data_IF_712179939224
#
_entry.id   IF_712179939224
#
_cell.length_a   1.000
_cell.length_b   1.000
_cell.length_c   1.000
_cell.angle_alpha   90.00
_cell.angle_beta   90.00
_cell.angle_gamma   90.00
#
_symmetry.space_group_name_H-M   'P 1'
#
loop_
_entity.id
_entity.type
_entity.pdbx_description
1 polymer ?
#
# COMPACT_ATOMS: atom_id res chain seq x y z
N UNK A 1 9.52 8.08 -34.27
CA UNK A 1 7.59 8.01 -34.14
C UNK A 1 7.39 7.60 -33.16
N UNK A 2 7.72 7.11 -32.14
CA UNK A 2 7.11 6.52 -30.95
C UNK A 2 7.28 7.71 -29.52
N UNK A 3 7.73 8.35 -29.69
CA UNK A 3 7.80 9.89 -29.00
C UNK A 3 6.62 10.34 -28.94
N UNK A 4 6.04 10.89 -30.21
CA UNK A 4 4.53 11.92 -30.24
C UNK A 4 3.41 10.59 -29.69
N UNK A 5 3.45 9.48 -30.17
CA UNK A 5 2.54 8.57 -29.26
C UNK A 5 2.41 8.48 -27.93
N UNK A 6 3.44 8.33 -27.51
CA UNK A 6 3.45 8.60 -25.58
C UNK A 6 3.07 9.81 -25.49
N UNK A 7 3.71 10.86 -26.20
CA UNK A 7 2.89 12.35 -25.65
C UNK A 7 1.79 12.36 -25.67
N UNK A 8 1.43 11.79 -26.71
CA UNK A 8 -0.42 12.23 -26.57
C UNK A 8 -1.01 10.88 -26.18
N UNK A 9 -0.66 9.95 -25.36
CA UNK A 9 -1.19 9.04 -24.69
C UNK A 9 -0.97 9.88 -23.24
N UNK A 10 0.02 10.64 -22.68
CA UNK A 10 0.06 11.03 -21.19
C UNK A 10 -1.18 12.46 -21.53
N UNK A 11 -0.83 12.85 -22.26
CA UNK A 11 -2.05 13.96 -22.15
C UNK A 11 -3.71 13.68 -21.82
N UNK A 12 -3.74 12.21 -22.91
CA UNK A 12 -4.86 11.87 -22.67
C UNK A 12 -5.39 11.15 -21.29
N UNK A 13 -4.29 10.65 -21.02
CA UNK A 13 -4.78 10.22 -19.07
C UNK A 13 -4.96 11.45 -18.18
N UNK A 14 -3.83 12.28 -18.69
CA UNK A 14 -4.45 13.51 -17.73
C UNK A 14 -5.67 14.19 -17.80
N UNK A 15 -6.13 14.36 -19.07
CA UNK A 15 -7.51 14.50 -19.14
C UNK A 15 -8.76 14.09 -18.33
N UNK A 16 -8.19 12.50 -18.75
CA UNK A 16 -10.09 11.49 -17.89
C UNK A 16 -9.16 11.38 -16.60
N UNK A 17 -8.47 11.71 -15.94
CA UNK A 17 -8.06 11.08 -14.26
C UNK A 17 -8.74 12.98 -13.63
N UNK A 18 -9.06 13.98 -14.60
CA UNK A 18 -9.47 15.33 -13.74
C UNK A 18 -11.28 14.75 -13.95
N UNK A 19 -11.73 13.87 -14.81
CA UNK A 19 -13.19 13.39 -15.01
C UNK A 19 -13.22 12.74 -14.26
N UNK A 20 -14.50 13.00 -13.14
CA UNK A 20 -14.77 12.61 -11.69
C UNK A 20 -15.61 10.94 -11.90
N UNK A 21 -15.91 11.02 -13.27
CA UNK A 21 -16.40 9.79 -13.50
C UNK A 21 -15.56 8.82 -13.61
N UNK A 22 -14.23 8.90 -14.23
CA UNK A 22 -13.23 8.20 -14.60
C UNK A 22 -12.51 8.08 -12.96
N UNK A 23 -12.76 8.96 -12.00
CA UNK A 23 -12.28 8.37 -10.96
C UNK A 23 -13.04 7.55 -10.09
N UNK A 24 -14.42 7.89 -10.28
CA UNK A 24 -15.58 6.45 -9.46
C UNK A 24 -15.03 4.76 -10.27
N UNK A 25 -14.43 5.41 -11.49
CA UNK A 25 -14.18 3.97 -12.23
C UNK A 25 -12.75 3.31 -11.65
N UNK A 26 -12.15 4.28 -11.60
CA UNK A 26 -11.04 3.71 -10.79
C UNK A 26 -10.86 3.13 -9.52
N UNK A 27 -11.97 3.82 -8.77
CA UNK A 27 -12.25 3.34 -7.49
C UNK A 27 -13.04 1.85 -7.87
N UNK A 28 -13.44 1.58 -8.69
CA UNK A 28 -14.61 0.08 -9.02
C UNK A 28 -13.07 -1.18 -9.06
N UNK A 29 -12.54 -0.22 -10.23
CA UNK A 29 -10.94 -1.06 -10.52
C UNK A 29 -10.37 -1.31 -8.86
N UNK A 30 -10.46 -0.47 -8.43
CA UNK A 30 -9.39 -0.78 -7.00
C UNK A 30 -10.35 -1.79 -6.33
N UNK A 31 -11.68 -1.43 -5.87
CA UNK A 31 -12.54 -2.81 -5.38
C UNK A 31 -12.04 -3.99 -6.01
N UNK A 32 -11.67 -4.11 -7.16
CA UNK A 32 -11.40 -5.46 -7.74
C UNK A 32 -10.16 -5.88 -7.67
N UNK A 33 -9.13 -5.25 -8.23
CA UNK A 33 -7.44 -4.89 -8.44
C UNK A 33 -6.74 -4.36 -7.16
N UNK A 34 -7.23 -3.62 -6.68
CA UNK A 34 -6.87 -3.11 -5.63
C UNK A 34 -6.14 -3.64 -4.41
N UNK A 35 -4.93 -3.70 -4.20
CA UNK A 35 -4.18 -4.28 -2.45
C UNK A 35 -4.01 -3.13 -1.95
N UNK A 36 -4.08 -3.25 -0.33
CA UNK A 36 -3.70 -2.38 0.49
C UNK A 36 -3.18 -3.61 1.76
N UNK A 37 -1.14 -3.71 2.02
CA UNK A 37 -0.89 -4.17 2.22
C UNK A 37 0.11 -3.48 3.89
N UNK A 38 0.66 -3.96 4.24
CA UNK A 38 1.68 -3.92 5.60
C UNK A 38 2.22 -4.53 5.57
N UNK A 39 3.91 -4.72 4.90
CA UNK A 39 4.93 -5.54 4.88
C UNK A 39 5.73 -5.62 6.36
N UNK A 40 5.91 -6.75 7.05
CA UNK A 40 7.38 -6.75 8.48
C UNK A 40 8.53 -6.53 7.86
N UNK A 41 9.52 -6.13 7.73
CA UNK A 41 10.73 -5.90 6.91
C UNK A 41 11.37 -6.32 8.33
N UNK A 42 12.34 -7.10 8.16
CA UNK A 42 13.31 -7.06 9.80
C UNK A 42 14.44 -6.02 9.29
N UNK A 43 14.60 -4.96 10.17
CA UNK A 43 15.60 -3.88 9.83
C UNK A 43 16.55 -3.71 11.42
N UNK A 44 17.66 -4.04 11.67
CA UNK A 44 18.71 -4.19 12.51
C UNK A 44 19.30 -2.83 13.20
N UNK A 45 18.56 -1.82 12.26
CA UNK A 45 19.21 -0.44 12.17
C UNK A 45 17.89 0.73 12.87
N UNK A 46 16.73 0.09 13.04
CA UNK A 46 15.31 0.92 13.71
C UNK A 46 15.48 0.46 15.37
N UNK A 47 14.58 1.14 16.01
CA UNK A 47 14.38 0.75 17.14
C UNK A 47 13.93 -0.78 18.10
N UNK A 48 12.91 -1.16 17.16
CA UNK A 48 12.66 -2.55 17.36
C UNK A 48 12.68 -3.54 16.61
N UNK A 49 13.71 -3.66 15.51
CA UNK A 49 14.72 -4.23 14.66
C UNK A 49 13.47 -4.87 13.54
N UNK A 50 12.45 -4.29 13.89
CA UNK A 50 11.77 -4.17 12.48
C UNK A 50 11.11 -3.22 11.75
N UNK A 51 10.19 -2.68 10.67
CA UNK A 51 10.34 -1.77 10.31
C UNK A 51 8.69 -2.48 9.06
N UNK A 52 7.72 -1.33 9.42
CA UNK A 52 6.52 -1.45 9.00
C UNK A 52 6.56 -0.74 7.43
N UNK A 53 6.14 -1.34 6.61
CA UNK A 53 6.27 -0.81 5.04
C UNK A 53 4.68 -0.51 4.45
N UNK A 54 3.70 0.37 4.76
CA UNK A 54 2.57 0.17 4.43
C UNK A 54 2.51 0.28 2.67
N UNK A 55 2.09 0.01 1.82
CA UNK A 55 2.11 -0.30 0.70
C UNK A 55 0.50 -0.16 -0.12
N UNK A 56 0.25 0.48 -0.80
CA UNK A 56 -1.04 0.35 -2.25
C UNK A 56 -0.45 -0.10 -3.07
N UNK A 57 -1.16 -1.15 -3.79
CA UNK A 57 -0.99 -1.42 -5.21
C UNK A 57 -1.93 -2.25 -6.55
N UNK A 58 -2.32 -1.97 -7.68
CA UNK A 58 -2.69 -2.61 -8.03
C UNK A 58 -1.99 -3.52 -9.35
N UNK A 59 -2.62 -4.51 -9.65
CA UNK A 59 -1.85 -5.38 -10.65
C UNK A 59 -2.44 -5.58 -11.96
N UNK A 60 -2.03 -4.94 -13.10
CA UNK A 60 -3.17 -5.55 -14.68
C UNK A 60 -2.10 -6.39 -15.22
N UNK A 61 -2.35 -6.48 -16.36
CA UNK A 61 -1.48 -7.66 -17.65
C UNK A 61 -1.29 -6.44 -18.30
N UNK A 62 -0.59 -6.51 -19.21
CA UNK A 62 0.21 -5.58 -19.95
C UNK A 62 -0.14 -4.57 -20.77
N UNK A 63 -1.26 -5.90 -21.62
CA UNK A 63 -2.16 -4.25 -22.50
C UNK A 63 -3.25 -3.36 -21.82
N UNK A 64 -3.49 -3.60 -20.19
CA UNK A 64 -4.34 -2.48 -19.55
C UNK A 64 -2.88 -2.05 -19.09
N UNK A 65 -2.05 -1.20 -19.28
CA UNK A 65 -0.91 -1.00 -18.39
C UNK A 65 -0.80 0.46 -18.83
N UNK A 66 -1.51 1.02 -19.51
CA UNK A 66 -2.18 2.46 -19.34
C UNK A 66 -3.53 3.05 -17.93
N UNK A 67 -3.78 1.81 -17.72
CA UNK A 67 -4.36 2.17 -16.34
C UNK A 67 -3.66 2.22 -14.68
N UNK A 68 -2.67 1.35 -14.82
CA UNK A 68 -1.80 1.71 -13.66
C UNK A 68 -0.79 2.93 -14.16
N UNK A 69 -0.50 3.71 -15.59
CA UNK A 69 -0.19 4.99 -15.76
C UNK A 69 -1.48 5.98 -15.15
N UNK A 70 -2.34 5.77 -14.79
CA UNK A 70 -3.73 6.88 -14.54
C UNK A 70 -3.65 6.75 -12.82
N UNK A 71 -3.35 5.90 -12.05
CA UNK A 71 -2.71 5.60 -10.81
C UNK A 71 -1.80 6.94 -10.70
N UNK A 72 -0.63 6.50 -11.43
CA UNK A 72 0.92 7.60 -11.42
C UNK A 72 0.46 8.98 -11.41
N UNK A 73 -0.48 9.16 -12.51
CA UNK A 73 -1.03 10.64 -12.85
C UNK A 73 -2.10 11.09 -11.44
N UNK A 74 -2.98 11.01 -11.05
CA UNK A 74 -4.01 10.25 -10.16
C UNK A 74 -3.05 11.11 -8.49
N UNK A 75 -2.21 10.54 -8.37
CA UNK A 75 -1.30 10.83 -7.39
C UNK A 75 0.13 11.32 -7.46
N UNK A 76 -0.54 12.70 -8.67
CA UNK A 76 0.65 13.78 -8.33
C UNK A 76 2.22 12.67 -9.04
N UNK A 77 2.18 11.70 -9.90
CA UNK A 77 3.35 11.57 -10.40
C UNK A 77 4.05 10.34 -9.64
N UNK A 78 3.43 9.96 -7.98
CA UNK A 78 4.23 9.55 -6.95
C UNK A 78 3.91 7.85 -7.72
N UNK A 79 4.67 6.61 -6.47
CA UNK A 79 4.28 5.89 -7.06
C UNK A 79 5.24 4.99 -8.75
N UNK A 80 5.39 4.18 -8.63
CA UNK A 80 6.01 3.45 -9.71
C UNK A 80 5.22 2.40 -10.79
N UNK A 81 5.22 2.23 -11.80
CA UNK A 81 4.51 1.21 -12.62
C UNK A 81 6.01 0.13 -13.08
N UNK A 82 6.46 -0.65 -12.96
CA UNK A 82 7.12 -2.54 -12.79
C UNK A 82 6.28 -3.55 -12.89
N UNK A 83 7.26 -4.40 -13.74
CA UNK A 83 6.97 -5.76 -14.05
C UNK A 83 7.01 -6.12 -12.69
N UNK A 84 5.78 -7.41 -12.65
CA UNK A 84 5.49 -8.27 -11.51
C UNK A 84 6.75 -9.12 -11.45
N UNK A 85 7.61 -9.47 -9.89
CA UNK A 85 8.45 -10.27 -10.40
C UNK A 85 7.68 -11.95 -10.35
N UNK A 86 8.30 -12.24 -11.41
CA UNK A 86 8.23 -13.80 -11.90
C UNK A 86 6.36 -14.03 -12.87
N UNK A 87 6.36 -13.09 -13.49
CA UNK A 87 5.21 -12.89 -14.41
C UNK A 87 6.12 -11.89 -15.80
N UNK A 88 5.93 -12.53 -16.81
CA UNK A 88 6.61 -11.38 -17.62
C UNK A 88 5.20 -10.48 -17.90
N UNK A 89 4.03 -10.85 -18.13
CA UNK A 89 3.00 -10.27 -18.45
C UNK A 89 1.99 -9.49 -17.69
N UNK A 90 2.21 -9.34 -16.59
CA UNK A 90 2.10 -8.27 -15.33
C UNK A 90 2.48 -7.62 -15.23
N UNK A 91 2.19 -6.26 -14.88
CA UNK A 91 2.62 -4.62 -14.73
C UNK A 91 1.58 -4.67 -13.02
N UNK A 92 2.46 -3.63 -12.45
CA UNK A 92 2.22 -3.76 -10.80
C UNK A 92 2.46 -1.69 -10.79
N UNK A 93 1.20 -1.17 -10.64
CA UNK A 93 1.62 0.38 -9.91
C UNK A 93 1.88 -0.25 -8.51
N UNK A 94 2.73 0.67 -8.16
CA UNK A 94 2.92 0.76 -6.23
C UNK A 94 2.80 2.04 -5.89
N UNK A 95 2.61 2.34 -4.72
CA UNK A 95 2.65 3.33 -3.52
C UNK A 95 3.04 3.00 -2.07
N UNK A 96 4.19 3.23 -1.85
CA UNK A 96 4.99 2.75 -0.16
C UNK A 96 4.42 4.56 0.45
N UNK A 97 4.41 3.71 2.04
CA UNK A 97 5.47 4.68 2.99
C UNK A 97 4.08 5.66 3.22
N UNK A 98 4.03 5.63 4.57
CA UNK A 98 3.00 6.08 5.05
C UNK A 98 2.39 7.67 4.99
N UNK A 99 3.41 8.39 4.91
CA UNK A 99 3.26 9.94 4.18
C UNK A 99 2.36 9.93 2.77
N UNK A 100 2.95 9.38 1.72
CA UNK A 100 2.36 9.39 0.50
C UNK A 100 0.89 8.60 0.92
N UNK A 101 0.83 7.50 1.39
CA UNK A 101 -0.60 6.68 1.54
C UNK A 101 -1.80 7.56 2.14
N UNK A 102 -1.23 8.20 3.57
CA UNK A 102 -1.69 9.17 3.77
C UNK A 102 -2.17 10.40 3.12
N UNK A 103 -1.99 11.06 2.18
CA UNK A 103 -1.58 12.00 1.53
C UNK A 103 -2.66 12.03 0.25
N UNK A 104 -2.61 11.01 -0.28
CA UNK A 104 -2.84 10.29 -1.31
C UNK A 104 -3.74 9.24 -1.72
N UNK A 105 -3.60 8.22 -0.95
CA UNK A 105 -4.38 6.83 -1.21
C UNK A 105 -5.67 6.78 0.07
N UNK A 106 -5.43 7.43 1.14
CA UNK A 106 -6.46 7.51 1.76
C UNK A 106 -8.03 8.10 1.06
N UNK A 107 -7.02 9.57 1.17
CA UNK A 107 -8.64 10.27 0.42
C UNK A 107 -8.98 9.90 -0.53
N UNK A 108 -8.44 9.42 -1.92
CA UNK A 108 -9.48 8.80 -2.62
C UNK A 108 -9.87 7.55 -2.34
N UNK A 109 -9.64 6.98 -1.41
CA UNK A 109 -10.14 5.51 -0.98
C UNK A 109 -11.50 5.91 -0.33
N UNK A 110 -11.54 7.15 0.33
CA UNK A 110 -12.68 7.27 0.67
C UNK A 110 -13.29 8.02 0.28
N UNK A 111 -13.00 8.55 -1.07
CA UNK A 111 -13.73 9.47 -1.78
C UNK A 111 -14.58 8.37 -2.71
N UNK A 112 -13.76 7.89 -3.70
CA UNK A 112 -13.95 6.80 -4.75
C UNK A 112 -14.15 5.44 -4.57
N UNK A 113 -13.83 4.86 -3.32
CA UNK A 113 -13.44 3.25 -3.20
C UNK A 113 -14.87 2.85 -2.20
N UNK A 114 -14.31 3.17 -0.69
CA UNK A 114 -15.42 2.53 -0.10
C UNK A 114 -16.79 2.55 -0.05
N UNK A 115 -17.19 3.94 -0.53
CA UNK A 115 -18.48 4.00 -0.86
C UNK A 115 -19.01 3.45 -1.48
N UNK A 116 -18.30 2.20 -2.15
CA UNK A 116 -19.28 1.71 -2.89
C UNK A 116 -18.66 -0.01 -2.87
N UNK A 117 -17.86 -0.41 -2.02
CA UNK A 117 -16.96 -1.53 -1.45
C UNK A 117 -17.76 -2.25 -0.86
N UNK A 118 -17.48 -3.86 -0.46
CA UNK A 118 -18.14 -4.82 0.07
C UNK A 118 -17.41 -4.49 1.36
N UNK A 119 -18.33 -4.91 2.71
CA UNK A 119 -18.08 -4.73 4.15
C UNK A 119 -16.80 -4.95 4.19
N UNK A 120 -16.42 -6.31 4.03
CA UNK A 120 -14.68 -6.57 4.04
C UNK A 120 -13.54 -5.35 3.16
N UNK A 121 -13.69 -5.31 2.33
CA UNK A 121 -12.56 -4.11 1.64
C UNK A 121 -13.30 -2.37 2.63
N UNK A 122 -14.40 -2.05 3.33
CA UNK A 122 -13.88 -1.21 3.93
C UNK A 122 -13.77 -1.58 5.42
N UNK A 123 -13.70 -2.82 6.24
CA UNK A 123 -13.22 -2.92 7.44
C UNK A 123 -11.74 -3.17 6.86
N UNK A 124 -11.41 -3.71 5.85
CA UNK A 124 -9.55 -3.85 5.77
C UNK A 124 -8.56 -2.22 5.76
N UNK A 125 -9.88 -0.98 4.92
CA UNK A 125 -9.58 0.20 4.67
C UNK A 125 -9.40 0.93 6.21
N UNK A 126 -10.37 0.69 6.77
CA UNK A 126 -10.24 1.17 8.26
C UNK A 126 -9.17 0.71 9.00
N UNK A 127 -8.93 -0.75 8.94
CA UNK A 127 -7.58 -1.25 9.54
C UNK A 127 -6.01 -0.07 9.40
N UNK A 128 -6.39 -0.20 8.11
CA UNK A 128 -5.30 0.58 7.10
C UNK A 128 -4.93 1.80 7.41
N UNK A 129 -6.02 2.54 7.83
CA UNK A 129 -6.12 3.72 8.19
C UNK A 129 -5.59 4.44 9.49
N UNK A 130 -5.97 3.39 11.05
CA UNK A 130 -5.40 3.37 11.98
C UNK A 130 -3.84 2.81 12.04
N UNK A 131 -3.58 2.02 11.20
CA UNK A 131 -2.13 1.74 11.37
C UNK A 131 -1.42 2.95 10.70
N UNK A 132 -1.79 3.63 9.66
CA UNK A 132 -0.87 4.90 8.90
C UNK A 132 -1.18 5.92 10.52
N UNK A 133 -2.24 6.25 10.43
CA UNK A 133 -2.00 7.04 11.61
C UNK A 133 -1.50 6.78 13.27
N UNK A 134 -1.35 5.52 13.59
CA UNK A 134 -0.19 5.46 14.56
C UNK A 134 1.30 5.23 13.88
N UNK A 135 1.76 4.57 12.69
CA UNK A 135 2.90 5.19 12.00
C UNK A 135 3.09 6.71 12.25
N UNK A 136 2.15 7.30 11.94
CA UNK A 136 2.13 9.37 11.35
C UNK A 136 2.48 9.31 13.14
N UNK A 137 1.64 8.87 13.85
CA UNK A 137 1.64 9.82 15.49
C UNK A 137 3.13 9.63 16.26
N UNK A 138 3.93 7.88 15.72
CA UNK A 138 5.63 7.72 15.90
C UNK A 138 6.22 8.43 15.40
N UNK A 139 6.23 9.45 14.18
CA UNK A 139 6.63 9.69 13.13
C UNK A 139 8.27 10.72 13.75
N UNK A 140 7.44 11.10 14.65
CA UNK A 140 8.62 12.35 15.80
C UNK A 140 8.89 11.78 17.05
N UNK A 141 9.55 10.38 17.58
CA UNK A 141 9.59 9.77 18.40
C UNK A 141 9.85 8.51 18.17
N UNK A 142 10.52 7.95 19.18
CA UNK A 142 11.08 6.46 19.33
C UNK A 142 9.30 5.78 19.62
N UNK A 143 8.67 4.68 18.99
CA UNK A 143 7.90 3.73 19.05
C UNK A 143 8.33 3.15 19.81
N UNK A 144 7.73 2.75 21.40
CA UNK A 144 7.73 2.08 22.82
C UNK A 144 7.35 0.23 21.92
N UNK A 145 8.23 -0.23 22.19
CA UNK A 145 8.25 -1.86 22.34
C UNK A 145 6.69 -2.20 22.16
N UNK A 146 5.77 -2.04 23.33
CA UNK A 146 4.36 -2.57 23.35
C UNK A 146 3.89 -1.60 21.93
N UNK A 147 3.80 -0.54 22.09
CA UNK A 147 3.43 0.22 20.79
C UNK A 147 3.17 -0.72 19.02
N UNK A 148 4.63 -0.62 19.38
CA UNK A 148 5.13 -1.96 18.09
C UNK A 148 4.61 -3.22 17.94
N UNK A 149 4.37 -3.81 19.06
CA UNK A 149 3.48 -5.13 19.04
C UNK A 149 2.05 -4.90 18.65
N UNK A 150 1.81 -4.07 19.10
CA UNK A 150 0.27 -4.13 19.22
C UNK A 150 -0.07 -3.73 17.93
N UNK A 151 0.48 -2.80 17.07
CA UNK A 151 0.57 -2.31 15.83
C UNK A 151 0.89 -3.74 15.06
N UNK A 152 1.78 -4.23 15.18
CA UNK A 152 1.87 -5.59 14.76
C UNK A 152 0.45 -6.63 14.25
N UNK A 153 0.17 -6.51 15.76
CA UNK A 153 -0.69 -7.67 15.76
C UNK A 153 -2.61 -6.84 15.10
N UNK A 154 -2.20 -5.82 14.57
CA UNK A 154 -3.22 -4.91 13.82
C UNK A 154 -2.94 -5.77 12.31
N UNK A 155 -1.77 -5.60 11.74
CA UNK A 155 -1.04 -5.76 10.43
C UNK A 155 -1.74 -7.68 10.18
N UNK A 156 -1.56 -8.16 11.40
CA UNK A 156 -1.65 -9.17 11.21
C UNK A 156 -3.37 -9.77 10.85
N UNK A 157 -4.31 -8.98 11.73
CA UNK A 157 -5.69 -8.73 11.62
C UNK A 157 -6.40 -8.05 10.02
N UNK A 158 -5.43 -7.18 9.94
CA UNK A 158 -5.52 -6.56 8.37
C UNK A 158 -6.49 -7.12 7.55
N UNK A 159 -5.71 -8.49 6.82
CA UNK A 159 -6.42 -9.62 6.10
C UNK A 159 -6.06 -11.06 6.43
N UNK A 160 -6.86 -11.44 6.94
CA UNK A 160 -6.88 -12.61 7.75
C UNK A 160 -7.38 -13.69 6.56
N UNK A 161 -8.57 -13.11 5.77
CA UNK A 161 -8.74 -14.12 4.57
C UNK A 161 -8.13 -13.52 3.07
N UNK A 162 -7.19 -13.40 3.18
CA UNK A 162 -6.28 -12.97 1.89
C UNK A 162 -5.98 -14.09 0.90
N UNK A 163 -6.61 -14.09 0.22
CA UNK A 163 -6.69 -15.78 -0.75
C UNK A 163 -5.12 -15.55 -1.78
N UNK A 164 -4.37 -14.44 -0.99
CA UNK A 164 -3.11 -14.19 -1.77
C UNK A 164 -1.87 -14.95 -0.74
N UNK A 165 -0.57 -14.58 -1.09
CA UNK A 165 0.23 -15.00 -0.97
C UNK A 165 0.41 -14.98 1.04
N UNK A 166 0.75 -15.97 1.48
CA UNK A 166 0.79 -16.17 2.95
C UNK A 166 1.90 -14.94 3.88
N UNK A 167 1.98 -14.71 4.89
CA UNK A 167 2.99 -14.07 5.46
C UNK A 167 4.36 -15.07 5.65
N UNK A 168 5.72 -14.68 5.28
CA UNK A 168 6.77 -15.47 5.58
C UNK A 168 7.03 -15.97 6.51
N UNK A 169 6.46 -14.99 8.05
CA UNK A 169 6.40 -15.32 9.35
C UNK A 169 5.09 -15.39 10.02
N UNK A 170 5.22 -15.86 10.91
CA UNK A 170 3.70 -16.50 11.88
C UNK A 170 3.68 -14.83 12.76
N UNK A 171 2.66 -14.46 13.37
CA UNK A 171 3.09 -13.45 14.85
C UNK A 171 4.24 -13.64 15.51
N UNK A 172 3.99 -14.83 16.19
CA UNK A 172 4.71 -15.33 16.98
C UNK A 172 6.48 -15.15 16.52
N UNK A 173 6.94 -15.92 15.59
CA UNK A 173 8.40 -15.52 15.10
C UNK A 173 8.29 -14.22 14.76
N UNK A 174 7.58 -13.29 14.65
CA UNK A 174 7.67 -12.01 14.70
C UNK A 174 7.98 -11.23 15.59
N UNK A 175 7.13 -11.62 16.60
CA UNK A 175 7.34 -11.06 18.22
C UNK A 175 8.53 -11.67 18.73
N UNK A 176 9.09 -12.52 18.26
CA UNK A 176 10.28 -13.01 18.64
C UNK A 176 11.09 -12.27 18.24
N UNK A 177 11.10 -11.78 17.15
CA UNK A 177 12.25 -11.14 16.75
C UNK A 177 12.57 -9.54 17.48
N UNK A 178 11.39 -8.94 17.73
CA UNK A 178 11.32 -7.87 18.28
C UNK A 178 12.13 -7.94 19.77
N UNK A 179 11.80 -9.18 20.62
CA UNK A 179 11.98 -9.74 21.88
C UNK A 179 13.69 -9.78 22.01
N UNK A 180 13.92 -10.29 20.57
CA UNK A 180 15.51 -10.72 20.57
C UNK A 180 16.37 -9.06 20.77
N UNK A 181 15.69 -8.29 19.83
CA UNK A 181 16.28 -6.72 19.21
C UNK A 181 16.52 -6.21 20.61
N UNK A 182 15.36 -6.23 21.18
CA UNK A 182 15.34 -5.38 22.68
C UNK A 182 16.50 -6.28 23.87
N UNK A 183 16.79 -7.29 24.09
CA UNK A 183 17.59 -7.99 24.74
C UNK A 183 18.63 -7.59 24.45
N UNK A 184 19.11 -7.26 23.01
CA UNK A 184 20.53 -7.10 22.48
C UNK A 184 20.86 -5.78 22.69
N UNK A 185 19.80 -4.80 22.34
CA UNK A 185 20.78 -3.66 22.85
C UNK A 185 20.52 -2.85 24.25
N UNK A 186 20.09 -3.83 25.28
CA UNK A 186 20.12 -3.70 26.70
C UNK A 186 21.39 -4.05 27.46
N UNK A 187 22.52 -4.56 26.70
CA UNK A 187 24.02 -5.03 26.83
C UNK A 187 24.33 -3.54 26.17
#
# INVERSE_FOLDING_TARGET
MEKNNNLNQQERIHGLVQDENYKFWLGGFVEGEGTLVVSIVRNSKVSNGVALQPEFSVAQHENGIQILHSFKVLFEGKGSVHAKSGSEKVWVYSLKGFQNLKKYVLPFFSNYVVKYSSKYKSEVFQNFQDIIARLDSNNKKTMEKSEMVELIKLVYLLNPDSKGKSRKRTLGETLAIIDQHYLTKGK
#
